data_IF_279652450467
#
_entry.id   IF_279652450467
#
_cell.length_a   1.000
_cell.length_b   1.000
_cell.length_c   1.000
_cell.angle_alpha   90.00
_cell.angle_beta   90.00
_cell.angle_gamma   90.00
#
_symmetry.space_group_name_H-M   'P 1'
#
loop_
_entity.id
_entity.type
_entity.pdbx_description
1 polymer ?
#
# COMPACT_ATOMS: atom_id res chain seq x y z
N UNK A 1 -18.95 -8.75 -50.38
CA UNK A 1 -18.62 -10.18 -50.32
C UNK A 1 -17.28 -10.48 -49.60
N UNK A 2 -17.56 -11.89 -49.01
CA UNK A 2 -18.19 -13.01 -48.73
C UNK A 2 -17.48 -13.33 -46.99
N UNK A 3 -18.59 -14.07 -46.87
CA UNK A 3 -18.77 -14.82 -45.14
C UNK A 3 -17.89 -15.70 -45.59
N UNK A 4 -17.18 -16.63 -45.09
CA UNK A 4 -16.80 -17.92 -44.95
C UNK A 4 -16.07 -18.38 -43.71
N UNK A 5 -16.12 -19.57 -43.50
CA UNK A 5 -17.23 -19.87 -42.44
C UNK A 5 -16.22 -20.81 -41.43
N UNK A 6 -17.33 -20.44 -40.01
CA UNK A 6 -16.08 -21.70 -39.20
C UNK A 6 -16.67 -23.15 -39.25
N UNK A 7 -15.48 -23.77 -40.13
CA UNK A 7 -15.75 -25.35 -40.19
C UNK A 7 -15.26 -26.09 -38.48
N UNK A 8 -16.54 -27.33 -38.16
CA UNK A 8 -16.51 -27.64 -37.21
C UNK A 8 -16.77 -29.62 -37.76
N UNK A 9 -15.73 -29.92 -37.16
CA UNK A 9 -15.14 -31.38 -36.73
C UNK A 9 -14.80 -32.23 -38.25
N UNK A 10 -14.03 -32.90 -38.21
CA UNK A 10 -13.16 -34.12 -38.88
C UNK A 10 -11.43 -33.73 -38.71
N UNK A 11 -10.87 -34.53 -38.49
CA UNK A 11 -10.32 -36.54 -38.08
C UNK A 11 -9.50 -36.44 -37.22
N UNK A 12 -9.73 -37.10 -35.71
CA UNK A 12 -9.08 -38.20 -36.23
C UNK A 12 -7.59 -38.59 -36.39
N UNK A 13 -7.11 -39.20 -35.33
CA UNK A 13 -5.91 -40.34 -35.56
C UNK A 13 -4.57 -39.57 -35.96
N UNK A 14 -3.42 -40.19 -35.38
CA UNK A 14 -2.70 -40.76 -35.66
C UNK A 14 -1.08 -41.20 -34.76
N UNK A 15 -0.94 -42.28 -34.34
CA UNK A 15 -0.14 -42.37 -33.53
C UNK A 15 1.31 -41.88 -33.74
N UNK A 16 2.33 -41.72 -32.74
CA UNK A 16 3.96 -41.68 -32.72
C UNK A 16 4.73 -41.63 -31.33
N UNK A 17 4.65 -42.69 -31.09
CA UNK A 17 5.36 -43.50 -30.01
C UNK A 17 7.09 -42.83 -30.75
N UNK A 18 7.81 -41.58 -29.46
CA UNK A 18 9.10 -41.30 -29.77
C UNK A 18 9.64 -42.21 -28.15
N UNK A 19 10.24 -42.82 -27.94
CA UNK A 19 11.18 -43.12 -26.93
C UNK A 19 12.50 -42.45 -26.88
N UNK A 20 12.61 -41.10 -26.28
CA UNK A 20 13.63 -40.87 -26.67
C UNK A 20 13.92 -40.46 -24.90
N UNK A 21 14.99 -41.11 -24.08
CA UNK A 21 15.66 -41.17 -22.72
C UNK A 21 16.53 -39.87 -23.06
N UNK A 22 15.87 -38.72 -23.15
CA UNK A 22 17.12 -37.36 -21.87
C UNK A 22 16.96 -37.58 -20.68
N UNK A 23 18.20 -37.80 -20.12
CA UNK A 23 19.04 -37.47 -18.94
C UNK A 23 18.56 -36.14 -18.59
N UNK A 24 17.65 -35.85 -18.08
CA UNK A 24 17.80 -34.18 -17.76
C UNK A 24 18.55 -34.27 -16.32
N UNK A 25 19.54 -33.77 -16.23
CA UNK A 25 20.15 -33.22 -14.79
C UNK A 25 19.54 -32.31 -13.79
N UNK A 26 18.97 -32.77 -12.79
CA UNK A 26 18.54 -31.94 -12.02
C UNK A 26 19.14 -30.94 -12.00
N UNK A 27 18.59 -29.57 -12.03
CA UNK A 27 19.06 -28.48 -11.68
C UNK A 27 18.89 -28.40 -10.32
N UNK A 28 20.13 -28.32 -9.82
CA UNK A 28 20.16 -27.98 -8.15
C UNK A 28 18.86 -26.72 -7.78
N UNK A 29 18.44 -27.03 -6.87
CA UNK A 29 17.14 -26.45 -6.32
C UNK A 29 17.44 -24.35 -6.75
N UNK A 30 16.79 -24.14 -7.71
CA UNK A 30 16.53 -22.41 -7.27
C UNK A 30 15.70 -22.70 -5.64
N UNK A 31 16.43 -21.81 -5.22
CA UNK A 31 16.11 -21.51 -3.56
C UNK A 31 14.77 -20.93 -3.97
N UNK A 32 13.42 -21.34 -3.40
CA UNK A 32 12.17 -20.68 -3.39
C UNK A 32 12.90 -19.20 -2.67
N UNK A 33 13.03 -18.58 -3.40
CA UNK A 33 12.69 -16.73 -2.74
C UNK A 33 11.70 -17.06 -2.37
N UNK A 34 12.18 -16.88 -0.49
CA UNK A 34 10.79 -16.71 0.17
C UNK A 34 10.29 -15.23 0.28
N UNK A 35 9.23 -15.57 -1.10
CA UNK A 35 8.21 -15.00 -1.13
C UNK A 35 7.21 -15.17 0.91
N UNK A 36 8.18 -14.34 1.66
CA UNK A 36 7.38 -13.86 2.53
C UNK A 36 5.44 -13.43 2.01
N UNK A 37 5.27 -14.07 1.91
CA UNK A 37 3.51 -13.71 1.15
C UNK A 37 3.47 -13.23 3.00
N UNK A 38 3.12 -11.99 3.29
CA UNK A 38 3.04 -11.28 4.07
C UNK A 38 1.27 -11.70 4.35
N UNK A 39 1.57 -12.38 5.40
CA UNK A 39 0.60 -13.46 5.63
C UNK A 39 -0.66 -12.52 6.39
N UNK A 40 -1.28 -11.11 5.89
CA UNK A 40 -2.18 -11.29 5.72
C UNK A 40 -3.08 -10.24 7.16
N UNK A 41 -1.61 -9.90 8.54
CA UNK A 41 -2.79 -9.76 9.20
C UNK A 41 -1.55 -9.09 10.19
N UNK A 42 -1.25 -8.03 10.54
CA UNK A 42 -0.38 -6.98 11.30
C UNK A 42 -0.88 -7.73 12.67
N UNK A 43 -0.02 -7.96 13.65
CA UNK A 43 -0.79 -8.96 15.00
C UNK A 43 -0.96 -7.40 15.83
N UNK A 44 -0.89 -6.27 15.61
CA UNK A 44 -1.49 -5.10 16.54
C UNK A 44 -2.64 -5.14 16.37
N UNK A 45 -3.30 -5.41 17.15
CA UNK A 45 -4.86 -4.87 17.88
C UNK A 45 -4.60 -3.10 16.91
N UNK A 46 -5.99 -2.69 16.70
CA UNK A 46 -5.92 -1.27 16.72
C UNK A 46 -5.83 -0.39 17.13
N UNK A 47 -4.32 0.07 17.34
CA UNK A 47 -3.79 1.19 18.34
C UNK A 47 -4.98 2.10 19.15
N UNK A 48 -5.05 1.78 19.97
CA UNK A 48 -5.78 2.96 20.71
C UNK A 48 -5.27 3.77 21.10
N UNK A 49 -5.57 4.83 21.13
CA UNK A 49 -5.05 6.47 21.93
C UNK A 49 -5.42 7.48 21.58
N UNK A 50 -5.14 8.67 22.09
CA UNK A 50 -5.72 9.73 21.58
C UNK A 50 -4.80 10.60 20.50
N UNK A 51 -5.60 10.79 19.60
CA UNK A 51 -4.86 11.53 18.67
C UNK A 51 -3.95 12.63 18.68
N UNK A 52 -2.50 12.97 18.40
CA UNK A 52 -1.93 13.68 18.42
C UNK A 52 -2.70 15.70 18.45
N UNK A 53 -1.87 16.36 18.88
CA UNK A 53 -1.93 17.57 18.12
C UNK A 53 -1.02 18.37 17.26
N UNK A 54 -1.32 18.63 15.93
CA UNK A 54 -0.21 19.13 15.04
C UNK A 54 0.88 19.74 15.29
N UNK A 55 1.91 19.05 14.61
CA UNK A 55 3.47 20.24 15.32
C UNK A 55 3.18 21.06 14.54
N UNK A 56 3.71 22.40 15.10
CA UNK A 56 3.38 23.79 14.60
C UNK A 56 3.88 24.18 13.61
N UNK A 57 5.21 23.28 13.62
CA UNK A 57 6.32 24.17 12.78
C UNK A 57 6.82 23.11 11.75
N UNK A 58 6.00 22.10 11.56
CA UNK A 58 6.05 20.87 10.40
C UNK A 58 6.38 21.19 9.30
N UNK A 59 7.45 20.70 8.57
CA UNK A 59 7.72 20.68 7.18
C UNK A 59 7.71 19.61 6.51
N UNK A 60 6.82 19.32 5.53
CA UNK A 60 6.75 18.17 4.69
C UNK A 60 7.51 17.57 3.61
N UNK A 61 8.79 18.50 4.25
CA UNK A 61 10.01 17.93 3.48
C UNK A 61 10.31 16.72 3.58
N UNK A 62 9.96 15.35 4.61
CA UNK A 62 10.41 14.54 5.07
C UNK A 62 9.58 13.68 4.28
N UNK A 63 8.39 14.06 3.66
CA UNK A 63 6.97 13.37 2.63
C UNK A 63 7.74 12.77 1.77
N UNK A 64 8.06 11.48 1.21
CA UNK A 64 8.29 11.09 -0.13
C UNK A 64 7.68 12.05 -1.42
N UNK A 65 8.87 12.03 -2.29
CA UNK A 65 8.22 12.37 -3.55
C UNK A 65 8.02 11.29 -4.37
N UNK A 66 7.23 12.08 -5.78
CA UNK A 66 7.29 11.22 -6.54
C UNK A 66 8.00 10.53 -7.48
N UNK A 67 9.35 11.28 -7.69
CA UNK A 67 10.62 9.90 -7.68
C UNK A 67 10.73 8.27 -6.99
N UNK A 68 10.93 9.50 -5.30
CA UNK A 68 10.97 7.87 -4.75
C UNK A 68 9.63 7.02 -4.78
N UNK A 69 8.91 6.89 -5.69
CA UNK A 69 7.33 6.35 -5.30
C UNK A 69 7.06 5.51 -6.70
N UNK A 70 8.12 5.23 -7.16
CA UNK A 70 8.66 4.77 -8.59
C UNK A 70 7.67 4.79 -9.68
N UNK A 71 6.89 5.61 -10.18
CA UNK A 71 5.64 6.33 -10.86
C UNK A 71 4.18 5.77 -10.24
N UNK A 72 4.25 5.19 -9.36
CA UNK A 72 2.62 5.16 -8.57
C UNK A 72 1.97 5.86 -9.15
N UNK A 73 0.88 6.28 -9.81
CA UNK A 73 -0.11 7.00 -9.61
C UNK A 73 -0.64 7.46 -8.27
N UNK A 74 -1.33 6.22 -7.49
CA UNK A 74 -2.49 6.67 -6.68
C UNK A 74 -1.38 6.40 -5.43
N UNK A 75 -0.47 6.16 -5.29
CA UNK A 75 0.97 7.21 -4.35
C UNK A 75 1.20 7.85 -4.62
N UNK A 76 1.20 8.57 -5.52
CA UNK A 76 2.03 9.99 -5.84
C UNK A 76 0.94 11.03 -5.19
N UNK A 77 -0.48 10.39 -5.94
CA UNK A 77 -1.54 11.54 -5.44
C UNK A 77 -2.04 11.22 -3.90
N UNK A 78 -1.67 10.28 -3.66
CA UNK A 78 -1.81 10.75 -1.76
C UNK A 78 -0.84 11.04 -1.23
N UNK A 79 0.92 11.05 -1.91
CA UNK A 79 1.37 11.65 -0.78
C UNK A 79 1.87 13.27 -1.07
N UNK A 80 1.04 13.27 -2.60
CA UNK A 80 1.13 14.92 -2.66
C UNK A 80 0.09 15.46 -2.26
N UNK A 81 -1.25 14.58 -1.70
CA UNK A 81 -2.56 15.26 -1.29
C UNK A 81 -1.82 15.25 0.68
N UNK A 82 -0.91 14.41 1.43
CA UNK A 82 -0.40 14.50 2.33
C UNK A 82 0.64 15.61 2.55
N UNK A 83 1.22 15.74 1.59
CA UNK A 83 2.10 17.05 1.73
C UNK A 83 1.11 18.38 1.79
N UNK A 84 0.15 18.56 0.57
CA UNK A 84 -0.88 19.13 1.04
C UNK A 84 -1.57 19.72 2.11
N UNK A 85 -1.89 18.59 2.90
CA UNK A 85 -2.68 18.56 4.37
C UNK A 85 -1.87 18.64 5.71
N UNK A 86 -0.72 18.68 5.51
CA UNK A 86 0.76 18.15 6.58
C UNK A 86 0.13 18.08 7.69
N UNK A 87 -0.26 19.44 7.86
CA UNK A 87 -0.83 19.72 9.24
C UNK A 87 -2.08 19.00 9.81
N UNK A 88 -3.28 18.99 8.97
CA UNK A 88 -4.29 17.96 9.19
C UNK A 88 -3.83 16.33 9.85
N UNK A 89 -2.82 16.17 8.52
CA UNK A 89 -2.40 14.50 8.78
C UNK A 89 -1.25 14.25 9.71
N UNK A 90 -0.79 15.21 10.42
CA UNK A 90 -0.05 15.00 11.90
C UNK A 90 -1.01 15.23 12.94
N UNK A 91 -2.01 15.74 12.95
CA UNK A 91 -3.12 15.58 13.93
C UNK A 91 -3.96 14.06 13.82
N UNK A 92 -3.39 13.57 13.43
CA UNK A 92 -4.28 12.20 13.48
C UNK A 92 -3.51 11.28 13.67
N UNK A 93 -3.77 9.78 14.43
CA UNK A 93 -3.16 8.88 15.17
C UNK A 93 -3.40 7.52 14.23
N UNK A 94 -2.19 7.06 13.46
CA UNK A 94 -2.51 5.97 13.02
C UNK A 94 -3.31 4.73 13.75
N UNK A 95 -4.22 4.28 12.95
CA UNK A 95 -4.73 2.83 13.92
C UNK A 95 -4.25 1.36 13.10
N UNK A 96 -3.24 1.34 12.64
CA UNK A 96 -2.03 0.12 11.63
C UNK A 96 -1.87 -0.58 13.15
N UNK A 97 -1.42 0.31 14.05
CA UNK A 97 -0.49 -0.96 15.17
C UNK A 97 0.91 0.34 15.17
N UNK A 98 1.80 0.99 14.06
CA UNK A 98 2.63 1.58 14.27
C UNK A 98 3.16 2.92 15.18
N UNK A 99 1.52 3.01 15.57
CA UNK A 99 1.60 4.25 16.13
C UNK A 99 2.33 4.24 17.49
N UNK A 100 2.37 2.90 17.94
CA UNK A 100 2.89 3.09 19.26
C UNK A 100 4.57 2.54 19.42
N UNK A 101 4.92 2.60 17.89
CA UNK A 101 6.37 2.12 17.68
C UNK A 101 7.17 3.71 17.76
N UNK A 102 8.89 3.75 18.39
CA UNK A 102 9.71 5.03 18.31
C UNK A 102 9.47 5.45 17.10
N UNK A 103 9.31 6.78 17.25
CA UNK A 103 9.73 7.91 15.79
C UNK A 103 8.38 7.91 15.37
N UNK A 104 7.46 7.04 15.77
CA UNK A 104 5.78 7.29 15.37
C UNK A 104 5.32 8.58 16.39
N UNK A 105 5.12 9.52 15.69
CA UNK A 105 4.16 10.17 16.24
C UNK A 105 2.74 10.84 16.01
N UNK A 106 2.73 10.52 14.66
CA UNK A 106 1.42 10.60 13.59
C UNK A 106 1.12 9.68 12.48
N UNK A 107 -0.09 9.63 11.92
CA UNK A 107 -0.29 9.17 10.68
C UNK A 107 0.31 9.65 9.54
N UNK A 108 1.05 10.77 9.37
CA UNK A 108 2.30 11.54 9.37
C UNK A 108 3.46 10.97 9.00
N UNK A 109 4.18 10.22 10.72
CA UNK A 109 5.62 9.53 10.42
C UNK A 109 5.11 8.38 9.24
N UNK A 110 4.03 8.21 9.10
CA UNK A 110 4.15 6.62 7.99
C UNK A 110 4.31 7.25 7.00
N UNK A 111 4.37 8.54 5.92
CA UNK A 111 4.37 9.05 5.04
C UNK A 111 6.28 9.26 5.29
N UNK A 112 6.79 9.58 6.16
CA UNK A 112 7.91 10.45 5.92
C UNK A 112 9.22 9.27 5.82
N UNK A 113 10.50 9.78 5.08
CA UNK A 113 11.27 8.92 4.70
C UNK A 113 12.31 8.47 6.20
N UNK A 114 12.23 9.79 7.09
CA UNK A 114 13.52 9.77 8.26
C UNK A 114 12.68 9.27 9.72
N UNK A 115 12.34 7.86 9.65
CA UNK A 115 12.04 7.28 10.51
C UNK A 115 12.21 5.54 10.43
N UNK A 116 11.80 4.96 11.64
CA UNK A 116 12.63 3.42 11.77
C UNK A 116 11.28 2.78 10.19
N UNK A 117 10.45 3.16 10.06
CA UNK A 117 9.25 2.96 8.97
C UNK A 117 9.08 2.94 7.78
N UNK A 118 9.87 4.30 7.45
CA UNK A 118 11.30 4.78 6.12
C UNK A 118 9.89 4.53 4.94
N UNK A 119 8.73 5.28 5.80
CA UNK A 119 7.64 5.50 4.79
C UNK A 119 6.19 4.37 4.90
N UNK A 120 6.16 3.46 5.64
CA UNK A 120 5.34 2.46 5.78
C UNK A 120 3.81 2.93 5.04
N UNK A 121 3.68 4.02 4.56
CA UNK A 121 2.66 4.41 3.58
C UNK A 121 2.66 3.79 2.48
N UNK A 122 3.98 3.18 1.72
CA UNK A 122 4.10 2.77 0.56
C UNK A 122 3.26 1.72 0.41
N UNK A 123 3.35 0.56 1.76
CA UNK A 123 2.67 -1.00 1.16
C UNK A 123 1.52 -0.76 2.71
N UNK A 124 0.90 -0.09 3.58
CA UNK A 124 0.16 -0.30 4.83
C UNK A 124 -0.73 0.24 3.51
N UNK A 125 -2.11 -0.58 3.63
CA UNK A 125 -3.64 0.06 3.39
C UNK A 125 -4.06 0.48 3.84
N UNK A 126 -4.08 0.64 5.57
CA UNK A 126 -4.87 1.27 6.68
C UNK A 126 -3.76 2.51 6.87
N UNK A 127 -2.71 2.70 6.61
CA UNK A 127 -2.30 4.10 6.61
C UNK A 127 -2.26 4.51 5.21
N UNK A 128 -2.82 4.34 3.89
CA UNK A 128 -2.97 4.99 2.91
C UNK A 128 -4.43 5.23 3.30
N UNK A 129 -5.59 4.01 3.55
CA UNK A 129 -6.74 4.37 3.79
C UNK A 129 -7.08 5.79 4.29
N UNK A 130 -6.30 5.55 5.65
CA UNK A 130 -6.59 7.05 6.46
C UNK A 130 -6.20 8.08 6.30
N UNK A 131 -4.92 8.29 5.60
CA UNK A 131 -4.66 9.58 4.61
C UNK A 131 -5.47 9.68 3.86
N UNK A 132 -6.36 9.12 2.51
CA UNK A 132 -7.46 9.60 1.60
C UNK A 132 -8.12 10.08 2.46
N UNK A 133 -8.48 9.32 3.45
CA UNK A 133 -10.59 9.77 4.15
C UNK A 133 -9.54 11.51 4.43
N UNK A 134 -8.62 10.99 5.57
CA UNK A 134 -8.60 12.77 6.43
C UNK A 134 -8.39 13.86 5.14
N UNK A 135 -7.51 13.73 3.83
CA UNK A 135 -7.50 14.19 2.69
C UNK A 135 -8.58 14.86 2.30
N UNK A 136 -9.73 13.83 2.01
CA UNK A 136 -10.85 14.00 1.50
C UNK A 136 -11.91 15.11 2.46
N UNK A 137 -11.82 14.80 3.83
CA UNK A 137 -12.50 15.50 4.67
C UNK A 137 -11.43 16.88 4.53
N UNK A 138 -10.18 16.83 4.41
CA UNK A 138 -9.86 17.95 4.49
C UNK A 138 -10.43 19.11 3.30
N UNK A 139 -9.97 18.52 2.60
CA UNK A 139 -10.72 19.17 1.44
C UNK A 139 -12.17 19.91 1.35
N UNK A 140 -12.82 18.79 2.07
CA UNK A 140 -14.09 19.38 2.39
C UNK A 140 -14.43 20.47 3.64
N UNK A 141 -13.13 21.01 4.23
CA UNK A 141 -13.26 22.22 5.22
C UNK A 141 -13.65 21.44 6.47
N UNK A 142 -13.45 20.49 6.28
CA UNK A 142 -13.93 19.38 8.16
C UNK A 142 -13.11 19.96 8.93
N UNK A 143 -13.70 20.10 10.07
CA UNK A 143 -12.92 20.37 11.30
C UNK A 143 -11.58 19.31 11.41
N UNK A 144 -10.62 19.58 12.17
CA UNK A 144 -9.88 18.93 12.51
C UNK A 144 -10.26 17.45 13.70
N UNK A 145 -11.08 17.86 14.25
CA UNK A 145 -11.90 17.41 15.96
C UNK A 145 -13.17 16.47 14.66
N UNK A 146 -13.67 16.79 13.94
CA UNK A 146 -14.69 16.23 12.75
C UNK A 146 -13.75 14.90 12.09
N UNK A 147 -12.44 15.07 11.64
CA UNK A 147 -12.20 14.28 10.92
C UNK A 147 -11.31 13.24 11.90
N UNK A 148 -10.60 13.56 13.09
CA UNK A 148 -10.86 12.74 14.26
C UNK A 148 -11.91 11.74 14.59
N UNK A 149 -12.87 12.53 14.76
CA UNK A 149 -13.78 11.29 14.94
C UNK A 149 -14.37 10.69 13.87
N UNK A 150 -14.25 10.94 12.65
CA UNK A 150 -14.29 10.24 10.95
C UNK A 150 -13.66 9.15 11.24
N UNK A 151 -12.20 9.04 11.61
CA UNK A 151 -11.02 8.17 11.26
C UNK A 151 -11.52 6.96 12.26
N UNK A 152 -11.60 7.55 13.72
CA UNK A 152 -11.72 6.30 14.53
C UNK A 152 -12.96 5.87 14.65
N UNK A 153 -13.97 6.14 14.19
CA UNK A 153 -15.54 5.45 13.33
C UNK A 153 -15.10 4.40 12.94
N UNK A 154 -13.92 4.81 11.44
CA UNK A 154 -13.61 3.76 10.21
C UNK A 154 -12.70 3.23 11.06
N UNK A 155 -11.98 3.11 11.63
CA UNK A 155 -10.61 2.39 11.61
C UNK A 155 -10.33 2.01 13.01
#
# INVERSE_FOLDING_TARGET
MPTLPVDRRHFLALLGAVTGLLRVRPLRGAEPHHRHHASGRCPMAHARGPHPEPRKDYKPTKVLTAEELDGDKELIELFDGVREFSSVVDGIRCHCGCAESEGMYSLLSCYERDNPMQAMSKWCPICQGQGRLTIRLARQEKTLDEIRKAIDVRY
#
